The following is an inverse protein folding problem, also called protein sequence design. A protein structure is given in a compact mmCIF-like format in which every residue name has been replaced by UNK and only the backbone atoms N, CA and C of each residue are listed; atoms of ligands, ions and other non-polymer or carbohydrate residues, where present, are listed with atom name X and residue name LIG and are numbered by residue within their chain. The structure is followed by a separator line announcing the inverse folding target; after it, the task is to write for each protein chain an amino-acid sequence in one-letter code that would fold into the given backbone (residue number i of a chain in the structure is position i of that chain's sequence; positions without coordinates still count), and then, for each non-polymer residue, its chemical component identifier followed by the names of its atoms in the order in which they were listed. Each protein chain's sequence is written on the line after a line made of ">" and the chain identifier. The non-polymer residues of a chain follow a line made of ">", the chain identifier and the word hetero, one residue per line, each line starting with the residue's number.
data_IF_495597336661
#
_entry.id   IF_495597336661
#
_cell.length_a   1.000
_cell.length_b   1.000
_cell.length_c   1.000
_cell.angle_alpha   90.00
_cell.angle_beta   90.00
_cell.angle_gamma   90.00
#
_symmetry.space_group_name_H-M   'P 1'
#
loop_
_entity.id
_entity.type
_entity.pdbx_description
1 polymer ?
#
# COMPACT_ATOMS: atom_id res chain seq x y z
N UNK A 1 15.66 -1.01 -3.55
CA UNK A 1 15.25 -1.08 -2.15
C UNK A 1 13.98 -1.68 -1.86
N UNK A 2 13.57 -2.58 -0.59
CA UNK A 2 12.03 -2.97 -0.38
C UNK A 2 11.69 -1.86 0.47
N UNK A 3 10.79 -2.17 0.96
CA UNK A 3 9.74 -0.76 2.14
C UNK A 3 8.67 -1.66 2.47
N UNK A 4 8.85 -2.19 3.20
CA UNK A 4 7.76 -2.76 3.89
C UNK A 4 6.95 -1.47 5.10
N UNK A 5 5.64 -1.27 4.53
CA UNK A 5 4.93 -0.04 4.84
C UNK A 5 3.22 -0.66 5.51
N UNK A 6 2.71 0.14 5.94
CA UNK A 6 1.19 0.48 6.81
C UNK A 6 0.68 1.59 6.46
N UNK A 7 -0.43 1.50 5.32
CA UNK A 7 -1.18 2.63 5.24
C UNK A 7 -1.47 3.97 6.11
N UNK A 8 -1.83 2.94 7.70
CA UNK A 8 -2.33 3.22 8.82
C UNK A 8 -1.12 4.19 9.54
N UNK A 9 -0.37 3.72 8.98
CA UNK A 9 1.04 4.22 9.98
C UNK A 9 1.16 5.61 9.72
N UNK A 10 1.18 6.43 10.58
CA UNK A 10 1.88 8.20 10.63
C UNK A 10 2.92 8.17 10.68
N UNK A 11 4.08 7.11 10.87
CA UNK A 11 5.21 6.85 10.27
C UNK A 11 5.96 7.08 8.91
N UNK A 12 5.04 6.26 8.37
CA UNK A 12 4.92 5.68 7.34
C UNK A 12 4.90 6.60 5.65
N UNK A 13 3.70 7.37 6.05
CA UNK A 13 3.73 8.56 5.78
C UNK A 13 4.73 9.74 5.36
N UNK A 14 5.47 9.81 6.10
CA UNK A 14 6.64 10.65 6.40
C UNK A 14 7.65 10.18 5.70
N UNK A 15 7.75 9.02 5.31
CA UNK A 15 8.80 8.32 4.39
C UNK A 15 8.63 8.38 2.99
N UNK A 16 7.11 8.58 2.09
CA UNK A 16 7.02 8.34 1.04
C UNK A 16 7.94 9.75 0.18
N UNK A 17 8.01 11.36 0.70
CA UNK A 17 8.18 12.32 0.47
C UNK A 17 9.91 11.97 -0.12
N UNK A 18 10.58 11.05 0.98
CA UNK A 18 11.63 10.72 1.23
C UNK A 18 12.60 9.91 0.08
N UNK A 19 11.37 8.67 -0.23
CA UNK A 19 11.21 7.64 -1.30
C UNK A 19 11.12 8.25 -2.42
N UNK A 20 9.78 9.36 -2.71
CA UNK A 20 9.95 10.16 -3.96
C UNK A 20 11.45 10.90 -4.40
N UNK A 21 11.90 11.65 -3.81
CA UNK A 21 13.22 12.06 -3.27
C UNK A 21 14.45 11.38 -3.97
N UNK A 22 14.39 10.10 -3.75
CA UNK A 22 15.05 9.24 -3.98
C UNK A 22 14.98 8.58 -5.07
N UNK A 23 13.85 8.66 -5.49
CA UNK A 23 13.47 8.28 -6.96
C UNK A 23 14.01 9.01 -7.88
N UNK A 24 13.49 10.78 -7.55
CA UNK A 24 14.23 12.04 -8.31
C UNK A 24 15.73 12.15 -8.24
N UNK A 25 16.50 11.68 -7.42
CA UNK A 25 17.65 11.89 -7.12
C UNK A 25 18.32 10.37 -7.80
N UNK A 26 18.27 8.85 -7.89
CA UNK A 26 18.76 8.10 -8.43
C UNK A 26 18.06 7.42 -10.03
N UNK A 27 16.83 8.09 -10.15
CA UNK A 27 16.13 7.34 -11.26
C UNK A 27 16.15 6.35 -11.24
N UNK A 28 16.24 5.39 -12.61
CA UNK A 28 16.42 4.12 -13.39
C UNK A 28 17.50 2.99 -12.53
N UNK A 29 18.61 3.61 -11.82
CA UNK A 29 19.55 3.39 -10.98
C UNK A 29 18.93 2.38 -9.51
N UNK A 30 17.49 3.05 -9.29
CA UNK A 30 17.06 3.26 -7.77
C UNK A 30 15.70 2.12 -7.92
N UNK A 31 15.10 0.71 -7.87
CA UNK A 31 13.94 -0.09 -7.85
C UNK A 31 13.03 0.40 -6.61
N UNK A 32 12.19 0.86 -6.59
CA UNK A 32 11.60 0.82 -4.93
C UNK A 32 10.19 -0.30 -5.04
N UNK A 33 10.82 -1.50 -4.42
CA UNK A 33 9.37 -2.44 -3.80
C UNK A 33 8.78 -2.05 -2.91
N UNK A 34 7.40 -1.59 -2.59
CA UNK A 34 6.47 -1.71 -1.54
C UNK A 34 6.27 -2.76 -1.39
N UNK A 35 6.12 -3.18 0.19
CA UNK A 35 5.68 -4.82 0.72
C UNK A 35 4.54 -3.96 1.53
N UNK A 36 3.56 -4.85 1.98
CA UNK A 36 2.84 -4.36 2.80
C UNK A 36 2.85 -5.03 4.08
N UNK A 37 3.42 -4.37 5.09
CA UNK A 37 3.03 -5.11 6.49
C UNK A 37 2.17 -4.36 7.50
N UNK A 38 0.68 -5.08 6.96
CA UNK A 38 -0.15 -4.46 8.30
C UNK A 38 -0.01 -4.79 9.35
N UNK A 39 0.27 -3.85 10.77
CA UNK A 39 0.28 -3.99 11.93
C UNK A 39 -0.92 -4.25 12.73
N UNK A 40 -1.36 -5.10 13.37
CA UNK A 40 -2.42 -5.52 13.46
C UNK A 40 -3.41 -4.63 14.61
N UNK A 41 -2.64 -4.16 15.79
CA UNK A 41 -3.55 -2.88 16.19
C UNK A 41 -3.38 -1.14 14.93
N UNK A 42 -3.62 -1.76 13.74
CA UNK A 42 -3.85 -0.66 12.61
C UNK A 42 -5.42 -1.40 11.92
N UNK A 43 -6.87 -1.19 12.59
CA UNK A 43 -7.45 -2.12 11.89
C UNK A 43 -7.93 -1.83 10.47
N UNK A 44 -7.53 -0.65 10.17
CA UNK A 44 -7.94 -0.47 8.23
C UNK A 44 -6.44 -0.62 7.37
N UNK A 45 -5.63 -1.03 8.28
CA UNK A 45 -4.16 -1.21 7.56
C UNK A 45 -4.50 -2.72 6.32
N UNK A 46 -4.87 -3.63 6.82
CA UNK A 46 -5.18 -4.94 5.84
C UNK A 46 -6.12 -4.32 5.20
N UNK A 47 -7.42 -3.61 5.17
CA UNK A 47 -8.03 -3.41 4.22
C UNK A 47 -7.23 -2.52 3.07
N UNK A 48 -6.68 -1.16 3.99
CA UNK A 48 -5.79 -0.42 3.02
C UNK A 48 -5.10 -1.42 1.87
N UNK A 49 -4.46 -2.11 2.82
CA UNK A 49 -3.43 -2.85 1.72
C UNK A 49 -4.15 -3.60 0.40
N UNK A 50 -5.54 -4.12 0.49
CA UNK A 50 -5.91 -4.87 0.09
C UNK A 50 -6.47 -4.19 -1.32
N UNK A 51 -6.86 -3.11 -1.00
CA UNK A 51 -7.35 -1.71 -1.83
C UNK A 51 -6.72 -1.38 -2.37
N UNK A 52 -5.03 -1.36 -2.22
CA UNK A 52 -3.75 -0.46 -2.61
C UNK A 52 -3.55 -1.89 -4.02
N UNK A 53 -3.28 -3.17 -3.88
CA UNK A 53 -3.47 -4.19 -4.86
C UNK A 53 -4.77 -4.32 -5.63
N UNK A 54 -5.87 -4.22 -5.08
CA UNK A 54 -6.99 -3.90 -6.79
C UNK A 54 -7.01 -3.02 -7.58
N UNK A 55 -6.52 -2.34 -7.22
CA UNK A 55 -5.87 -0.61 -7.69
C UNK A 55 -4.43 -1.25 -8.80
N UNK A 56 -3.80 -1.96 -8.34
CA UNK A 56 -2.42 -2.69 -8.75
C UNK A 56 -2.57 -3.50 -10.08
N UNK A 57 -3.84 -4.18 -9.74
CA UNK A 57 -4.48 -5.31 -10.85
C UNK A 57 -5.15 -4.12 -11.74
N UNK A 58 -5.93 -3.29 -11.86
CA UNK A 58 -5.77 -2.28 -12.62
C UNK A 58 -4.60 -1.37 -13.13
N UNK A 59 -3.28 -1.34 -13.08
CA UNK A 59 -2.01 -0.49 -13.40
C UNK A 59 -1.65 0.61 -12.86
N UNK A 60 -3.02 1.09 -11.65
CA UNK A 60 -2.96 2.56 -10.53
C UNK A 60 -2.21 2.60 -9.22
N UNK A 61 -1.59 1.57 -8.81
CA UNK A 61 -0.87 0.82 -7.63
C UNK A 61 -0.51 2.25 -6.63
N UNK A 62 0.43 3.08 -8.12
CA UNK A 62 1.22 4.36 -6.97
C UNK A 62 0.35 5.43 -6.84
N UNK A 63 -0.67 5.93 -7.88
CA UNK A 63 -1.51 6.95 -7.77
C UNK A 63 -2.18 6.23 -6.34
N UNK A 64 -2.94 5.37 -6.09
CA UNK A 64 -3.92 4.74 -5.27
C UNK A 64 -3.11 5.04 -3.85
N UNK A 65 -1.93 4.12 -4.35
CA UNK A 65 -1.03 4.15 -2.88
C UNK A 65 -1.04 5.76 -2.31
N UNK A 66 -0.49 6.98 -3.09
CA UNK A 66 -0.65 8.06 -2.81
C UNK A 66 -1.47 8.92 -2.17
N UNK A 67 -2.57 8.40 -2.80
CA UNK A 67 -4.02 8.87 -2.37
C UNK A 67 -4.16 8.25 -1.08
N UNK A 68 -4.24 7.06 -0.55
CA UNK A 68 -4.07 6.40 0.74
C UNK A 68 -3.24 7.29 1.96
N UNK A 69 -2.20 7.45 1.37
CA UNK A 69 -1.64 8.50 2.30
C UNK A 69 -1.43 9.90 2.51
N UNK A 70 -2.41 10.10 1.22
CA UNK A 70 -2.60 11.85 1.72
C UNK A 70 -3.95 11.80 2.38
N UNK A 71 -4.74 10.59 2.62
CA UNK A 71 -5.76 10.52 3.72
C UNK A 71 -5.67 9.53 4.53
N UNK A 72 -4.64 9.58 5.32
CA UNK A 72 -4.61 8.55 6.39
C UNK A 72 -5.82 8.34 7.39
N UNK A 73 -6.40 9.36 7.76
CA UNK A 73 -7.50 9.62 8.35
C UNK A 73 -9.12 8.83 7.87
N UNK A 74 -9.08 8.85 6.80
CA UNK A 74 -10.80 8.60 6.05
C UNK A 74 -10.08 6.78 5.09
N UNK A 75 -9.88 5.92 5.94
CA UNK A 75 -9.57 4.83 5.15
C UNK A 75 -11.19 3.48 5.79
N UNK A 76 -12.07 4.19 5.49
CA UNK A 76 -12.99 3.26 5.57
C UNK A 76 -13.80 2.67 3.92
N UNK A 77 -14.37 1.69 3.68
CA UNK A 77 -14.60 0.57 2.66
C UNK A 77 -15.49 1.99 1.94
N UNK A 78 -15.64 2.74 2.09
CA UNK A 78 -16.80 3.98 0.81
C UNK A 78 -15.41 4.29 0.58
N UNK A 79 -14.57 4.52 1.41
CA UNK A 79 -13.78 5.48 0.82
C UNK A 79 -12.59 5.40 0.08
N UNK A 80 -12.37 4.04 0.10
CA UNK A 80 -11.95 3.07 -1.14
C UNK A 80 -12.26 3.00 -1.91
N UNK A 81 -13.80 2.80 -2.37
CA UNK A 81 -14.05 2.70 -3.28
C UNK A 81 -14.32 4.24 -4.01
N UNK A 82 -14.81 5.06 -3.34
CA UNK A 82 -14.67 6.91 -3.56
C UNK A 82 -13.30 7.08 -4.37
N UNK A 83 -12.30 6.04 -3.66
CA UNK A 83 -10.82 6.74 -4.44
C UNK A 83 -10.32 6.08 -5.44
N UNK A 84 -11.03 4.76 -6.21
CA UNK A 84 -11.06 4.46 -6.77
C UNK A 84 -12.13 5.31 -8.24
N UNK A 85 -12.88 5.32 -7.93
CA UNK A 85 -13.75 6.18 -9.15
C UNK A 85 -12.77 7.61 -9.33
N UNK A 86 -12.64 7.83 -7.91
CA UNK A 86 -11.66 9.36 -8.76
C UNK A 86 -9.91 8.82 -9.58
N UNK A 87 -9.85 8.32 -9.23
CA UNK A 87 -8.49 7.74 -9.92
C UNK A 87 -9.06 6.88 -11.53
N UNK A 88 -10.68 6.96 -11.83
CA UNK A 88 -10.94 6.22 -12.83
C UNK A 88 -10.61 4.81 -12.84
N UNK A 89 -10.48 4.48 -11.62
CA UNK A 89 -10.87 2.34 -11.79
C UNK A 89 -12.18 2.22 -12.28
N UNK A 90 -12.29 0.78 -12.47
CA UNK A 90 -13.51 0.32 -12.68
C UNK A 90 -13.90 0.09 -11.15
N UNK A 91 -14.24 0.27 -10.68
CA UNK A 91 -14.79 0.34 -8.98
C UNK A 91 -15.69 -1.24 -8.87
N UNK A 92 -16.51 -2.02 -9.92
CA UNK A 92 -16.90 -3.64 -10.15
C UNK A 92 -15.42 -4.26 -9.43
N UNK A 93 -15.06 -4.23 -10.79
CA UNK A 93 -13.55 -4.93 -10.62
C UNK A 93 -12.55 -4.90 -9.41
N UNK A 94 -12.66 -3.55 -8.45
CA UNK A 94 -11.90 -3.17 -7.74
C UNK A 94 -12.46 -3.64 -6.43
N UNK A 95 -14.09 -3.81 -6.58
CA UNK A 95 -14.57 -4.53 -5.16
C UNK A 95 -14.58 -5.73 -5.30
N UNK A 96 -14.79 -5.97 -6.11
CA UNK A 96 -14.44 -8.21 -6.15
C UNK A 96 -12.47 -7.89 -6.08
N UNK A 97 -11.70 -7.71 -6.61
CA UNK A 97 -10.23 -7.90 -6.37
C UNK A 97 -10.23 -7.56 -5.06
N UNK A 98 -10.40 -6.83 -4.23
CA UNK A 98 -10.42 -6.38 -3.05
C UNK A 98 -11.10 -7.40 -1.66
N UNK A 99 -12.34 -8.25 -2.53
CA UNK A 99 -12.50 -9.39 -1.72
C UNK A 99 -11.76 -10.43 -2.29
N UNK A 100 -11.17 -10.50 -2.73
CA UNK A 100 -10.76 -11.86 -4.10
C UNK A 100 -9.64 -12.38 -2.48
N UNK A 101 -9.57 -14.18 -2.78
CA UNK A 101 -8.16 -14.63 -2.21
C UNK A 101 -6.88 -14.26 -2.50
N UNK A 102 -6.61 -14.19 -3.84
CA UNK A 102 -5.64 -13.50 -5.02
C UNK A 102 -4.73 -12.24 -3.88
N UNK A 103 -5.79 -11.15 -3.89
CA UNK A 103 -5.44 -10.12 -2.90
C UNK A 103 -4.91 -10.66 -1.32
N UNK A 104 -5.53 -11.32 -1.12
CA UNK A 104 -5.39 -11.65 0.45
C UNK A 104 -4.34 -12.50 0.42
N UNK A 105 -3.91 -13.47 -0.16
CA UNK A 105 -2.83 -14.18 -0.74
C UNK A 105 -1.60 -13.64 -0.83
N UNK A 106 -1.64 -11.95 -1.42
CA UNK A 106 -0.22 -11.31 -1.78
C UNK A 106 0.08 -10.73 -0.42
N UNK A 107 -0.91 -10.16 -0.12
CA UNK A 107 -0.66 -8.98 1.22
C UNK A 107 -0.18 -10.46 2.34
N UNK A 108 -0.38 -10.95 2.65
CA UNK A 108 -0.60 -12.38 3.40
C UNK A 108 1.42 -12.72 3.49
N UNK A 109 1.47 -13.18 2.16
CA UNK A 109 3.19 -13.08 1.46
C UNK A 109 3.75 -12.05 2.08
N UNK A 110 3.40 -10.64 1.59
CA UNK A 110 4.24 -9.61 2.36
C UNK A 110 4.90 -9.77 3.19
N UNK A 111 3.51 -9.76 4.38
CA UNK A 111 3.55 -9.93 5.94
C UNK A 111 4.63 -11.28 6.45
N UNK A 112 4.45 -12.35 5.49
CA UNK A 112 5.62 -12.95 5.95
C UNK A 112 6.79 -13.08 5.51
N UNK A 113 7.40 -11.94 4.35
CA UNK A 113 8.43 -12.01 4.16
C UNK A 113 9.23 -10.37 4.84
N UNK A 114 8.08 -10.02 5.34
CA UNK A 114 8.63 -9.31 6.42
C UNK A 114 9.19 -9.34 7.60
N UNK A 115 8.90 -10.80 8.24
CA UNK A 115 9.45 -11.51 9.12
C UNK A 115 10.36 -12.42 9.20
N UNK A 116 10.77 -12.18 7.68
CA UNK A 116 11.89 -13.11 7.40
C UNK A 116 13.08 -12.41 7.24
N UNK A 117 12.98 -11.00 6.99
CA UNK A 117 13.38 -10.00 6.90
C UNK A 117 14.06 -9.03 8.64
N UNK A 118 13.35 -9.65 9.07
CA UNK A 118 13.20 -9.25 11.06
C UNK A 118 12.42 -7.63 10.71
N UNK A 119 11.42 -7.67 9.57
CA UNK A 119 10.78 -6.15 10.16
C UNK A 119 9.70 -6.66 10.96
N UNK A 120 10.09 -6.17 12.30
CA UNK A 120 8.53 -5.92 13.35
C UNK A 120 8.35 -4.18 13.28
N UNK A 121 8.55 -3.36 12.28
CA UNK A 121 7.57 -2.58 12.53
C UNK A 121 7.85 -1.85 11.15
N UNK A 122 6.88 -0.65 11.08
CA UNK A 122 6.93 -0.11 9.76
C UNK A 122 7.17 1.32 9.93
N UNK A 123 7.72 2.49 9.36
CA UNK A 123 8.73 2.02 7.93
C UNK A 123 9.82 0.69 8.46
N UNK A 124 9.67 -0.17 7.45
CA UNK A 124 11.32 -0.66 7.60
C UNK A 124 11.96 -0.49 5.68
N UNK A 125 12.96 -0.32 5.87
CA UNK A 125 14.19 -0.02 4.29
C UNK A 125 14.93 -1.43 4.52
N UNK A 126 15.22 -2.13 3.22
CA UNK A 126 16.54 -2.92 3.51
C UNK A 126 16.55 -2.91 1.39
#
# INVERSE_FOLDING_TARGET
>A
MVEFSDFQCPFCSRVNPTIAEILKTYGDKVQVQFRHQPLSFHPRALPAAKASMAAHGQGKFWEYHDKLFANQQNLNDEDFVRYAKELGLDAKKFEADMKSDEVAKVVARDQTDAGRYGATGTPTCS
#
